data_IF_335477290697
#
_entry.id   IF_335477290697
#
_cell.length_a   1.000
_cell.length_b   1.000
_cell.length_c   1.000
_cell.angle_alpha   90.00
_cell.angle_beta   90.00
_cell.angle_gamma   90.00
#
_symmetry.space_group_name_H-M   'P 1'
#
loop_
_entity.id
_entity.type
_entity.pdbx_description
1 polymer ?
#
# COMPACT_ATOMS: atom_id res chain seq x y z
N UNK A 1 36.43 28.38 15.55
CA UNK A 1 34.77 28.31 16.26
C UNK A 1 33.96 26.92 16.41
N UNK A 2 33.87 26.86 17.70
CA UNK A 2 32.93 25.58 18.00
C UNK A 2 31.65 25.75 17.33
N UNK A 3 31.13 25.13 16.08
CA UNK A 3 29.86 25.00 15.14
C UNK A 3 28.76 25.01 16.92
N UNK A 4 27.78 25.79 16.53
CA UNK A 4 26.85 25.66 17.43
C UNK A 4 25.43 24.46 17.09
N UNK A 5 25.31 23.87 17.92
CA UNK A 5 24.21 22.43 17.80
C UNK A 5 22.99 23.25 17.40
N UNK A 6 22.11 23.19 16.39
CA UNK A 6 20.65 23.81 16.26
C UNK A 6 19.93 22.34 15.37
N UNK A 7 18.63 22.61 15.92
CA UNK A 7 17.98 21.83 14.90
C UNK A 7 17.72 21.98 13.68
N UNK A 8 17.97 21.03 12.70
CA UNK A 8 17.76 20.89 11.46
C UNK A 8 16.24 20.93 11.00
N UNK A 9 16.02 22.05 10.26
CA UNK A 9 14.33 22.43 9.81
C UNK A 9 13.89 21.39 9.36
N UNK A 10 14.19 20.22 8.81
CA UNK A 10 13.24 19.16 8.87
C UNK A 10 12.74 18.63 10.00
N UNK A 11 13.97 18.73 11.56
CA UNK A 11 13.67 17.61 12.52
C UNK A 11 12.80 19.26 13.40
N UNK A 12 12.95 20.20 13.42
CA UNK A 12 11.99 21.20 14.03
C UNK A 12 10.63 21.02 13.56
N UNK A 13 10.16 21.68 12.24
CA UNK A 13 9.17 21.08 11.11
C UNK A 13 8.49 19.84 11.35
N UNK A 14 9.13 18.91 11.77
CA UNK A 14 8.53 17.42 12.13
C UNK A 14 8.19 17.39 13.62
N UNK A 15 9.07 18.50 14.54
CA UNK A 15 8.67 17.60 15.86
C UNK A 15 7.15 19.29 16.13
N UNK A 16 7.17 19.86 15.43
CA UNK A 16 6.03 21.13 15.28
C UNK A 16 4.94 20.35 15.17
N UNK A 17 5.16 19.63 14.05
CA UNK A 17 3.80 19.08 13.74
C UNK A 17 3.17 18.11 14.54
N UNK A 18 4.55 16.99 15.13
CA UNK A 18 4.26 16.21 15.80
C UNK A 18 3.32 16.17 17.31
N UNK A 19 3.87 17.68 17.98
CA UNK A 19 3.89 18.68 18.72
C UNK A 19 2.03 18.84 19.02
N UNK A 20 1.72 19.25 17.83
CA UNK A 20 -0.30 19.66 16.60
C UNK A 20 -0.69 17.99 17.15
N UNK A 21 -0.41 17.17 16.41
CA UNK A 21 -0.55 16.00 16.85
C UNK A 21 -1.14 16.14 17.49
N UNK A 22 -0.24 15.56 18.87
CA UNK A 22 0.03 15.24 20.21
C UNK A 22 -1.50 15.88 21.08
N UNK A 23 -1.17 17.22 20.78
CA UNK A 23 -2.14 18.13 21.47
C UNK A 23 -3.43 17.70 21.09
N UNK A 24 -3.88 17.83 19.23
CA UNK A 24 -5.11 17.02 18.95
C UNK A 24 -5.45 15.86 19.41
N UNK A 25 -4.92 14.93 19.41
CA UNK A 25 -4.87 13.71 20.08
C UNK A 25 -5.51 13.68 21.74
N UNK A 26 -4.86 14.73 22.59
CA UNK A 26 -4.70 14.25 23.90
C UNK A 26 -6.50 15.36 23.99
N UNK A 27 -6.55 16.35 22.67
CA UNK A 27 -8.22 16.92 23.02
C UNK A 27 -9.11 16.10 22.55
N UNK A 28 -8.72 15.32 21.55
CA UNK A 28 -10.04 14.37 21.40
C UNK A 28 -10.48 13.13 21.96
N UNK A 29 -9.27 13.08 23.17
CA UNK A 29 -9.12 11.75 23.92
C UNK A 29 -10.24 12.63 25.08
N UNK A 30 -10.07 13.35 25.79
CA UNK A 30 -10.68 14.25 27.21
C UNK A 30 -12.41 14.36 26.46
N UNK A 31 -12.53 14.16 24.94
CA UNK A 31 -13.87 14.56 24.49
C UNK A 31 -14.45 13.14 24.03
N UNK A 32 -14.08 11.97 24.03
CA UNK A 32 -14.59 11.40 22.99
C UNK A 32 -15.76 10.56 23.45
N UNK A 33 -16.59 10.65 22.47
CA UNK A 33 -17.99 9.88 22.76
C UNK A 33 -17.95 7.97 23.19
N UNK A 34 -16.59 8.08 22.67
CA UNK A 34 -16.90 5.78 22.70
C UNK A 34 -15.40 5.93 22.73
N UNK A 35 -15.23 4.42 23.18
CA UNK A 35 -13.90 3.95 24.10
C UNK A 35 -12.97 3.43 22.93
N UNK A 36 -13.22 3.36 21.28
CA UNK A 36 -12.36 3.14 20.66
C UNK A 36 -11.55 4.48 19.93
N UNK A 37 -12.46 5.49 19.76
CA UNK A 37 -11.74 6.68 19.19
C UNK A 37 -10.90 7.67 20.88
N UNK A 38 -11.47 6.80 21.70
CA UNK A 38 -10.39 7.68 22.57
C UNK A 38 -9.42 6.50 23.02
N UNK A 39 -9.35 5.11 22.66
CA UNK A 39 -8.10 4.38 22.36
C UNK A 39 -7.27 4.63 21.04
N UNK A 40 -7.85 5.04 20.18
CA UNK A 40 -7.07 5.16 19.04
C UNK A 40 -6.37 6.67 19.07
N UNK A 41 -7.24 7.70 19.37
CA UNK A 41 -6.28 8.81 19.95
C UNK A 41 -5.37 8.75 20.86
N UNK A 42 -5.47 7.88 21.73
CA UNK A 42 -4.16 7.42 22.80
C UNK A 42 -3.07 7.04 22.15
N UNK A 43 -3.00 5.63 21.12
CA UNK A 43 -2.49 5.46 20.37
C UNK A 43 -1.76 6.63 19.40
N UNK A 44 -2.59 7.61 18.68
CA UNK A 44 -1.85 8.38 18.35
C UNK A 44 -1.39 9.39 19.39
N UNK A 45 -1.53 9.96 19.92
CA UNK A 45 -0.56 10.81 21.25
C UNK A 45 0.43 10.38 21.46
N UNK A 46 0.96 8.97 21.99
CA UNK A 46 1.56 8.26 22.11
C UNK A 46 2.56 7.96 21.36
N UNK A 47 1.99 7.80 19.85
CA UNK A 47 3.04 7.55 18.69
C UNK A 47 3.69 9.27 18.39
N UNK A 48 2.82 9.94 18.42
CA UNK A 48 3.47 11.93 18.27
C UNK A 48 4.51 12.08 19.38
N UNK A 49 4.13 11.53 20.74
CA UNK A 49 5.95 11.71 21.70
C UNK A 49 6.58 10.68 21.53
N UNK A 50 6.61 9.45 20.84
CA UNK A 50 7.50 8.43 20.42
C UNK A 50 8.22 9.17 19.59
N UNK A 51 7.91 9.36 18.59
CA UNK A 51 8.17 10.38 17.36
C UNK A 51 9.12 11.32 17.47
N UNK A 52 9.01 12.00 18.06
CA UNK A 52 9.33 13.68 19.06
C UNK A 52 10.45 12.80 19.60
N UNK A 53 10.90 12.44 21.17
CA UNK A 53 11.44 11.75 21.60
C UNK A 53 12.68 10.86 20.68
N UNK A 54 12.46 10.23 19.43
CA UNK A 54 13.03 9.75 18.33
C UNK A 54 13.79 10.43 17.54
N UNK A 55 13.31 11.97 17.41
CA UNK A 55 13.74 13.01 16.66
C UNK A 55 15.25 13.67 17.77
N UNK A 56 14.09 13.96 19.52
CA UNK A 56 15.32 14.37 20.30
C UNK A 56 16.43 13.38 20.55
N UNK A 57 16.69 12.35 20.35
CA UNK A 57 17.39 11.19 20.91
C UNK A 57 18.36 11.16 19.19
N UNK A 58 17.96 11.45 18.13
CA UNK A 58 18.89 11.63 17.10
C UNK A 58 19.72 12.84 16.94
N UNK A 59 18.96 13.97 17.28
CA UNK A 59 19.73 15.18 17.72
C UNK A 59 20.69 15.09 18.80
N UNK A 60 20.20 14.65 19.80
CA UNK A 60 21.33 14.24 20.91
C UNK A 60 22.81 13.68 20.29
N UNK A 61 22.30 12.69 19.93
CA UNK A 61 23.18 11.70 18.84
C UNK A 61 24.36 12.39 18.00
N UNK A 62 23.81 13.22 17.47
CA UNK A 62 24.68 14.17 16.16
C UNK A 62 25.76 14.82 17.02
N UNK A 63 26.56 14.83 16.36
CA UNK A 63 27.74 15.49 16.63
C UNK A 63 27.92 17.17 15.71
N UNK A 64 28.03 17.97 16.36
CA UNK A 64 27.94 19.45 16.23
C UNK A 64 28.26 19.65 15.07
N UNK A 65 27.83 20.12 13.75
CA UNK A 65 28.16 20.64 12.47
C UNK A 65 28.25 19.00 11.59
N UNK A 66 27.96 18.04 12.20
CA UNK A 66 27.44 16.80 11.14
C UNK A 66 26.38 17.24 10.34
N UNK A 67 26.33 17.14 8.78
CA UNK A 67 24.85 17.09 7.98
C UNK A 67 24.37 15.89 7.93
N UNK A 68 22.96 16.03 7.24
CA UNK A 68 22.49 14.64 6.35
C UNK A 68 24.14 13.72 6.32
N UNK A 69 23.53 12.85 6.17
CA UNK A 69 24.20 11.10 5.61
C UNK A 69 23.48 11.49 4.03
N UNK A 70 24.52 12.04 3.42
CA UNK A 70 24.44 11.63 2.18
C UNK A 70 25.00 10.85 1.25
N UNK A 71 25.63 9.84 1.78
CA UNK A 71 27.00 8.87 1.53
C UNK A 71 25.81 7.96 0.80
N UNK A 72 26.19 7.32 -0.71
CA UNK A 72 25.20 5.93 -0.67
C UNK A 72 23.92 6.18 -0.65
N UNK A 73 23.36 5.02 -0.78
CA UNK A 73 21.74 4.91 -0.92
C UNK A 73 20.87 4.81 0.85
N UNK A 74 20.14 5.19 1.02
CA UNK A 74 19.23 5.17 2.32
C UNK A 74 18.81 3.52 2.64
N UNK A 75 19.41 2.51 2.41
CA UNK A 75 18.92 1.28 2.96
C UNK A 75 18.31 1.31 4.43
N UNK A 76 18.73 1.68 5.82
CA UNK A 76 18.20 1.52 6.75
C UNK A 76 16.34 1.46 6.97
N UNK A 77 16.04 2.38 5.75
CA UNK A 77 14.60 2.48 5.87
C UNK A 77 14.22 1.16 4.68
N UNK A 78 14.82 1.10 3.59
CA UNK A 78 14.53 -0.53 3.04
C UNK A 78 14.75 -1.24 3.73
N UNK A 79 15.37 -2.07 4.58
CA UNK A 79 15.90 -3.12 5.79
C UNK A 79 14.45 -2.92 6.70
N UNK A 80 14.57 -1.79 7.27
CA UNK A 80 13.26 -1.75 8.07
C UNK A 80 11.70 -2.01 7.53
N UNK A 81 11.36 -1.67 6.27
CA UNK A 81 9.98 -2.27 5.74
C UNK A 81 10.36 -3.53 5.22
N UNK A 82 11.19 -4.32 4.54
CA UNK A 82 11.67 -5.39 4.31
C UNK A 82 11.33 -6.17 6.14
N UNK A 83 12.45 -5.85 6.70
CA UNK A 83 11.63 -6.69 8.07
C UNK A 83 10.51 -7.01 8.76
N UNK A 84 9.49 -5.29 8.55
CA UNK A 84 8.18 -5.24 9.17
C UNK A 84 7.18 -5.87 8.44
N UNK A 85 7.42 -6.34 6.85
CA UNK A 85 6.59 -6.93 6.19
C UNK A 85 6.85 -8.19 6.14
N UNK A 86 7.89 -8.85 6.63
CA UNK A 86 7.67 -10.62 6.84
C UNK A 86 7.16 -10.47 8.53
N UNK A 87 7.09 -9.33 8.98
CA UNK A 87 6.29 -9.65 10.22
C UNK A 87 4.84 -9.90 10.24
N UNK A 88 4.35 -8.73 9.08
CA UNK A 88 2.73 -8.50 8.79
C UNK A 88 2.53 -9.73 8.25
N UNK A 89 3.59 -10.65 7.29
CA UNK A 89 3.12 -11.84 5.80
C UNK A 89 2.82 -13.01 7.47
N UNK A 90 4.20 -12.91 8.46
CA UNK A 90 3.56 -14.16 9.28
C UNK A 90 1.53 -13.98 10.01
N UNK A 91 2.23 -12.65 10.81
CA UNK A 91 0.53 -12.22 11.03
C UNK A 91 -0.47 -12.68 10.29
N UNK A 92 -0.39 -11.94 9.36
CA UNK A 92 -1.64 -11.94 7.98
C UNK A 92 -2.28 -13.39 7.89
N UNK A 93 -0.95 -14.08 7.39
CA UNK A 93 -0.84 -15.42 6.84
C UNK A 93 -1.85 -16.58 8.26
N UNK A 94 -1.41 -16.33 9.55
CA UNK A 94 -1.82 -16.69 10.75
C UNK A 94 -2.98 -16.45 11.00
N UNK A 95 -3.33 -15.41 10.64
CA UNK A 95 -4.94 -15.04 10.76
C UNK A 95 -5.47 -15.53 9.59
N UNK A 96 -5.40 -15.40 8.76
CA UNK A 96 -5.70 -16.48 7.50
C UNK A 96 -5.70 -18.07 7.53
N UNK A 97 -4.76 -18.36 7.83
CA UNK A 97 -5.42 -19.90 8.27
C UNK A 97 -6.25 -20.34 9.64
N UNK A 98 -6.19 -19.40 10.41
CA UNK A 98 -7.37 -19.37 11.31
C UNK A 98 -8.79 -19.43 11.71
N UNK A 99 -8.48 -18.26 10.32
CA UNK A 99 -10.37 -17.57 9.93
C UNK A 99 -10.79 -18.65 8.87
N UNK A 100 -9.83 -19.51 8.43
CA UNK A 100 -10.02 -20.68 7.32
C UNK A 100 -10.73 -21.86 8.34
N UNK A 101 -9.74 -22.16 9.40
CA UNK A 101 -10.19 -22.94 10.70
C UNK A 101 -11.32 -22.94 11.05
N UNK A 102 -12.17 -21.18 11.43
CA UNK A 102 -12.75 -21.39 11.70
C UNK A 102 -14.46 -21.22 10.48
N UNK A 103 -14.48 -21.41 9.61
CA UNK A 103 -15.25 -21.61 8.53
C UNK A 103 -15.64 -23.18 8.50
N UNK A 104 -14.44 -24.15 8.53
CA UNK A 104 -14.57 -25.50 8.84
C UNK A 104 -15.21 -26.04 10.29
N UNK A 105 -14.67 -25.07 11.31
CA UNK A 105 -15.22 -25.52 12.96
C UNK A 105 -15.76 -24.75 13.15
N UNK A 106 -17.12 -23.97 13.28
CA UNK A 106 -17.64 -22.89 13.85
C UNK A 106 -17.08 -22.50 15.42
N UNK A 107 -17.19 -23.40 15.83
CA UNK A 107 -16.92 -23.62 17.90
C UNK A 107 -15.41 -22.69 17.87
N UNK A 108 -14.72 -22.65 16.82
CA UNK A 108 -13.24 -21.89 16.81
C UNK A 108 -13.51 -20.05 17.17
N UNK A 109 -14.94 -20.19 17.43
CA UNK A 109 -15.52 -18.17 17.27
C UNK A 109 -15.00 -17.80 18.85
N UNK A 110 -15.33 -18.99 19.99
CA UNK A 110 -15.38 -19.11 21.23
C UNK A 110 -16.54 -18.02 21.82
N UNK A 111 -17.64 -17.43 20.99
CA UNK A 111 -18.28 -16.73 21.55
C UNK A 111 -18.00 -15.56 21.73
N UNK A 112 -16.41 -15.35 21.54
CA UNK A 112 -15.85 -14.13 22.00
C UNK A 112 -15.79 -12.67 20.81
N UNK A 113 -16.20 -11.77 20.82
CA UNK A 113 -16.62 -10.52 19.55
C UNK A 113 -15.26 -10.52 19.04
N UNK A 114 -13.52 -10.47 19.35
CA UNK A 114 -13.08 -10.41 19.03
C UNK A 114 -11.92 -11.34 18.37
N UNK A 115 -12.52 -12.98 18.79
CA UNK A 115 -12.25 -13.71 17.77
C UNK A 115 -13.37 -14.52 16.90
N UNK A 116 -14.21 -13.39 16.47
CA UNK A 116 -15.59 -13.63 15.62
C UNK A 116 -14.75 -13.68 14.43
N UNK A 117 -15.54 -14.51 12.89
CA UNK A 117 -15.08 -14.47 11.63
C UNK A 117 -15.63 -13.10 10.77
N UNK A 118 -16.57 -12.29 11.57
CA UNK A 118 -16.66 -11.62 10.84
C UNK A 118 -15.73 -10.29 10.96
N UNK A 119 -15.33 -9.82 12.50
CA UNK A 119 -13.69 -8.95 13.07
C UNK A 119 -12.84 -9.35 12.13
N UNK A 120 -12.39 -10.69 12.02
CA UNK A 120 -11.26 -11.41 11.88
C UNK A 120 -10.94 -11.07 10.18
N UNK A 121 -11.57 -11.36 9.70
CA UNK A 121 -12.17 -11.53 8.16
C UNK A 121 -10.98 -10.17 7.78
N UNK A 122 -11.78 -8.69 8.10
CA UNK A 122 -11.34 -7.23 7.68
C UNK A 122 -10.06 -7.43 8.37
N UNK A 123 -9.91 -8.19 9.27
CA UNK A 123 -8.47 -7.82 9.96
C UNK A 123 -6.97 -8.53 9.16
N UNK A 124 -7.49 -9.94 8.85
CA UNK A 124 -6.86 -10.56 7.64
C UNK A 124 -6.08 -9.86 6.27
N UNK A 125 -7.99 -9.46 5.76
CA UNK A 125 -7.35 -8.69 4.72
C UNK A 125 -6.24 -7.54 4.46
N UNK A 126 -6.80 -7.01 5.56
CA UNK A 126 -5.72 -5.37 5.67
C UNK A 126 -4.83 -5.88 5.96
N UNK A 127 -4.16 -7.14 7.25
CA UNK A 127 -3.07 -7.44 7.55
C UNK A 127 -2.37 -8.47 6.13
N UNK A 128 -3.31 -8.92 4.92
CA UNK A 128 -2.04 -9.44 4.44
C UNK A 128 -1.54 -8.43 3.23
N UNK A 129 -2.87 -7.64 2.77
CA UNK A 129 -3.05 -6.72 1.58
C UNK A 129 -2.01 -5.49 1.99
N UNK A 130 -2.71 -4.82 3.25
CA UNK A 130 -1.81 -3.36 2.92
C UNK A 130 -0.60 -3.62 4.14
N UNK A 131 -0.79 -4.49 5.34
CA UNK A 131 0.14 -4.55 6.08
C UNK A 131 1.71 -5.57 5.75
N UNK A 132 1.05 -6.59 5.02
CA UNK A 132 2.39 -7.59 4.79
C UNK A 132 2.78 -6.89 3.06
N UNK A 133 1.04 -6.68 1.99
CA UNK A 133 1.88 -6.26 0.48
C UNK A 133 2.32 -4.78 0.64
N UNK A 134 1.66 -3.86 1.36
CA UNK A 134 1.90 -2.74 1.19
C UNK A 134 3.30 -2.48 2.39
N UNK A 135 3.96 -2.76 3.17
CA UNK A 135 5.31 -2.66 3.71
C UNK A 135 6.33 -3.04 2.77
N UNK A 136 5.96 -4.33 1.74
CA UNK A 136 6.78 -4.90 0.78
C UNK A 136 7.19 -3.93 -0.17
N UNK A 137 5.49 -3.50 -0.52
CA UNK A 137 6.12 -2.54 -2.29
C UNK A 137 6.70 -0.54 -1.82
N UNK A 138 6.40 -0.50 -0.44
CA UNK A 138 6.84 0.63 0.02
C UNK A 138 8.54 0.57 0.14
N UNK A 139 9.11 -1.07 0.77
CA UNK A 139 9.97 -1.33 0.61
C UNK A 139 10.61 -1.53 -0.81
N UNK A 140 10.29 -2.10 -1.30
CA UNK A 140 11.08 -2.57 -2.56
C UNK A 140 11.00 -0.76 -3.53
N UNK A 141 9.79 -0.39 -3.51
CA UNK A 141 9.77 1.09 -4.09
C UNK A 141 11.02 2.22 -4.17
N UNK A 142 11.30 2.14 -2.64
CA UNK A 142 12.44 3.01 -2.40
C UNK A 142 13.72 2.46 -2.53
N UNK A 143 13.67 0.91 -2.28
CA UNK A 143 15.08 0.14 -3.00
C UNK A 143 15.18 0.69 -4.17
N UNK A 144 14.38 0.56 -5.35
CA UNK A 144 14.03 0.17 -6.95
C UNK A 144 14.69 1.66 -7.47
N UNK A 145 13.58 2.81 -6.79
CA UNK A 145 14.40 3.78 -7.55
C UNK A 145 15.27 4.75 -7.08
N UNK A 146 15.94 4.28 -6.04
CA UNK A 146 17.09 5.01 -5.47
C UNK A 146 18.12 4.58 -6.48
N UNK A 147 17.82 3.37 -6.98
CA UNK A 147 19.17 2.39 -7.79
C UNK A 147 18.73 2.73 -9.56
N UNK A 148 17.66 2.72 -9.99
CA UNK A 148 17.42 3.14 -10.96
C UNK A 148 17.14 4.64 -11.61
N UNK A 149 17.38 5.58 -10.20
CA UNK A 149 17.78 6.84 -10.80
C UNK A 149 19.16 7.07 -10.36
N UNK A 150 20.18 6.70 -9.76
CA UNK A 150 21.52 6.89 -9.04
C UNK A 150 21.52 7.65 -8.44
N UNK A 151 20.66 7.92 -7.17
CA UNK A 151 20.72 8.84 -6.37
C UNK A 151 19.71 8.33 -5.21
N UNK A 152 19.94 9.04 -4.14
CA UNK A 152 19.44 8.65 -2.85
C UNK A 152 17.72 9.31 -2.41
N UNK A 153 17.42 8.57 -1.88
CA UNK A 153 16.27 9.41 -1.27
C UNK A 153 15.90 10.41 -1.02
N UNK A 154 14.76 11.47 -1.35
CA UNK A 154 14.51 12.21 -1.14
C UNK A 154 13.92 12.30 0.87
N UNK A 155 15.03 13.69 1.26
CA UNK A 155 14.36 13.74 2.67
C UNK A 155 14.85 12.43 3.36
N UNK A 156 15.55 13.38 4.46
CA UNK A 156 16.37 12.64 5.66
C UNK A 156 15.15 12.11 6.70
N UNK A 157 14.20 12.64 7.20
CA UNK A 157 13.25 12.31 8.22
C UNK A 157 11.80 11.66 7.06
N UNK A 158 11.23 11.84 6.73
CA UNK A 158 10.35 11.48 5.38
C UNK A 158 10.46 10.20 4.95
N UNK A 159 11.09 9.77 4.84
CA UNK A 159 11.20 8.29 4.66
C UNK A 159 10.92 7.35 5.85
N UNK A 160 11.34 7.65 6.93
CA UNK A 160 10.77 7.45 8.38
C UNK A 160 9.69 8.01 8.77
N UNK A 161 9.30 9.32 8.58
CA UNK A 161 7.93 9.38 9.01
C UNK A 161 7.04 8.46 7.82
N UNK A 162 7.35 8.36 6.88
CA UNK A 162 6.15 7.33 6.24
C UNK A 162 6.07 5.86 6.31
N UNK A 163 7.39 5.04 7.05
CA UNK A 163 7.93 3.80 7.74
C UNK A 163 6.78 3.48 8.70
N UNK A 164 6.73 4.67 10.31
CA UNK A 164 5.84 4.67 11.16
C UNK A 164 4.83 4.82 10.80
N UNK A 165 4.18 6.12 10.25
CA UNK A 165 2.91 6.52 9.77
C UNK A 165 2.52 5.26 9.26
N UNK A 166 2.60 4.77 7.90
CA UNK A 166 1.91 3.57 7.63
C UNK A 166 1.99 2.67 8.81
N UNK A 167 2.89 2.18 9.34
CA UNK A 167 2.79 0.92 10.75
C UNK A 167 2.11 1.67 11.40
N UNK A 168 1.48 2.85 11.92
CA UNK A 168 0.47 3.46 12.51
C UNK A 168 -0.91 3.10 12.20
N UNK A 169 -0.88 3.47 10.56
CA UNK A 169 -2.30 3.28 9.50
C UNK A 169 -2.65 2.15 9.81
N UNK A 170 -1.82 0.63 10.08
CA UNK A 170 -1.94 -0.75 10.13
C UNK A 170 -2.54 -0.94 11.28
N UNK A 171 -1.85 -0.54 12.79
CA UNK A 171 -2.13 -1.17 13.83
C UNK A 171 -3.71 0.00 14.34
N UNK A 172 -3.64 0.83 13.86
CA UNK A 172 -5.47 1.59 14.32
C UNK A 172 -5.96 0.92 13.71
N UNK A 173 -5.99 0.42 11.99
CA UNK A 173 -7.23 -0.46 11.53
C UNK A 173 -7.21 -1.59 12.17
N UNK A 174 -6.07 -2.13 12.33
CA UNK A 174 -6.47 -3.48 13.07
C UNK A 174 -6.67 -4.11 14.69
N UNK A 175 -6.41 -3.41 15.38
CA UNK A 175 -7.55 -2.78 16.87
C UNK A 175 -8.72 -1.77 16.38
N UNK A 176 -8.78 -1.53 15.66
CA UNK A 176 -10.40 -0.49 15.70
C UNK A 176 -11.11 -2.47 14.48
N UNK A 177 -10.62 -3.19 13.86
CA UNK A 177 -11.39 -4.20 13.29
C UNK A 177 -11.46 -5.34 14.70
N UNK A 178 -11.31 -5.31 15.44
CA UNK A 178 -10.97 -6.35 16.62
C UNK A 178 -11.85 -6.01 17.63
N UNK A 179 -11.75 -4.74 17.49
CA UNK A 179 -13.02 -3.24 18.22
C UNK A 179 -14.43 -3.10 17.90
N UNK A 180 -14.29 -3.50 16.91
CA UNK A 180 -16.00 -3.53 15.57
C UNK A 180 -16.44 -2.38 15.04
N UNK A 181 -14.86 -1.23 14.96
CA UNK A 181 -14.71 -0.07 14.19
C UNK A 181 -14.33 -0.75 12.67
N UNK A 182 -15.64 -0.58 11.84
CA UNK A 182 -15.59 -0.42 10.47
C UNK A 182 -16.61 0.33 9.74
N UNK A 183 -16.28 0.62 8.47
CA UNK A 183 -16.77 1.19 7.46
C UNK A 183 -18.30 0.11 6.70
N UNK A 184 -17.33 -0.91 6.47
CA UNK A 184 -18.15 -2.19 6.13
C UNK A 184 -18.03 -1.78 4.21
N UNK A 185 -17.31 -1.51 4.32
CA UNK A 185 -16.48 -1.49 2.34
C UNK A 185 -15.53 -2.42 2.18
N UNK A 186 -14.97 -3.28 1.68
CA UNK A 186 -14.37 -3.90 1.57
C UNK A 186 -12.66 -3.05 0.84
N UNK A 187 -11.70 -3.59 1.40
CA UNK A 187 -10.36 -3.31 1.56
C UNK A 187 -10.73 -1.41 1.62
N UNK A 188 -11.70 -0.96 2.24
CA UNK A 188 -11.86 0.35 2.82
C UNK A 188 -12.26 0.29 4.45
N UNK A 189 -11.98 -0.77 4.82
CA UNK A 189 -12.65 -1.00 6.60
C UNK A 189 -12.58 0.12 7.35
N UNK A 190 -11.23 0.91 7.56
CA UNK A 190 -11.08 1.23 8.71
C UNK A 190 -11.57 2.96 8.24
N UNK A 191 -11.99 3.44 10.12
CA UNK A 191 -12.69 4.41 9.90
C UNK A 191 -12.46 5.85 10.00
N UNK A 192 -12.99 6.94 9.12
CA UNK A 192 -12.44 8.12 8.35
C UNK A 192 -11.17 9.00 9.16
N UNK A 193 -10.96 8.91 10.61
CA UNK A 193 -10.01 9.32 11.30
C UNK A 193 -8.28 8.49 10.88
N UNK A 194 -8.38 7.01 10.48
CA UNK A 194 -7.58 6.72 9.98
C UNK A 194 -7.36 6.94 8.59
N UNK A 195 -8.35 7.52 7.54
CA UNK A 195 -8.41 7.56 6.31
C UNK A 195 -7.22 8.84 5.63
N UNK A 196 -7.75 9.65 6.74
CA UNK A 196 -6.78 11.41 7.19
C UNK A 196 -5.56 11.09 7.44
N UNK A 197 -5.33 10.28 8.41
CA UNK A 197 -3.98 9.79 9.08
C UNK A 197 -3.03 9.17 6.95
N UNK A 198 -3.85 8.34 7.04
CA UNK A 198 -3.41 7.66 5.94
C UNK A 198 -2.69 8.56 4.73
N UNK A 199 -4.33 9.16 4.69
CA UNK A 199 -3.56 10.17 3.41
C UNK A 199 -2.38 11.38 3.76
N UNK A 200 -2.61 12.00 5.04
CA UNK A 200 -0.89 12.35 5.31
C UNK A 200 0.00 11.61 4.89
N UNK A 201 0.33 10.62 5.20
CA UNK A 201 0.87 9.48 4.91
C UNK A 201 1.57 9.47 3.69
N UNK A 202 0.52 9.02 2.73
CA UNK A 202 0.48 8.63 1.41
C UNK A 202 1.02 9.91 0.43
N UNK A 203 0.36 11.19 0.98
CA UNK A 203 1.04 12.49 0.36
C UNK A 203 2.62 12.15 0.43
N UNK A 204 3.22 12.30 2.00
CA UNK A 204 4.07 12.20 1.97
C UNK A 204 5.45 11.37 1.09
N UNK A 205 4.81 9.88 1.23
CA UNK A 205 5.29 9.49 0.38
C UNK A 205 5.55 9.67 -1.14
N UNK A 206 4.42 10.05 -2.13
CA UNK A 206 4.17 10.53 -3.06
C UNK A 206 5.61 11.55 -3.15
N UNK A 207 5.23 12.83 -2.25
CA UNK A 207 6.60 14.01 -2.72
C UNK A 207 7.54 13.21 -2.51
N UNK A 208 7.93 11.97 -1.67
CA UNK A 208 9.67 11.13 -1.44
C UNK A 208 9.67 11.01 -2.55
N UNK A 209 8.52 10.12 -3.61
CA UNK A 209 9.28 9.55 -4.56
C UNK A 209 8.78 9.87 -5.98
N UNK A 210 8.30 11.41 -6.14
CA UNK A 210 9.12 12.57 -7.22
C UNK A 210 9.91 13.09 -6.57
N UNK A 211 10.56 13.65 -5.79
CA UNK A 211 11.46 14.03 -5.16
C UNK A 211 13.20 13.39 -5.62
N UNK A 212 12.68 12.42 -5.32
CA UNK A 212 13.65 11.12 -5.80
C UNK A 212 13.57 10.98 -7.87
N UNK A 213 12.55 11.49 -8.13
CA UNK A 213 12.69 10.87 -9.56
C UNK A 213 12.93 12.43 -10.03
N UNK A 214 12.79 13.38 -9.53
CA UNK A 214 13.70 14.73 -10.23
C UNK A 214 14.95 14.82 -9.77
N UNK A 215 15.59 14.31 -8.49
CA UNK A 215 16.90 14.18 -8.63
C UNK A 215 17.25 13.00 -9.24
N UNK A 216 16.95 12.65 -10.24
CA UNK A 216 17.64 11.21 -11.09
C UNK A 216 18.88 12.03 -12.10
N UNK A 217 19.72 10.90 -11.90
CA UNK A 217 21.23 11.08 -12.86
C UNK A 217 20.73 10.83 -14.50
N UNK A 218 19.81 9.96 -14.66
CA UNK A 218 19.60 9.50 -16.03
C UNK A 218 18.36 10.21 -17.02
N UNK A 219 18.42 10.38 -17.62
CA UNK A 219 17.49 10.84 -18.67
C UNK A 219 16.36 10.36 -18.58
N UNK A 220 16.24 9.45 -18.93
CA UNK A 220 15.06 8.51 -19.07
C UNK A 220 14.65 7.71 -17.48
N UNK A 221 13.14 7.57 -17.59
CA UNK A 221 12.95 7.10 -15.94
C UNK A 221 12.60 5.69 -16.10
N UNK A 222 13.25 4.54 -15.79
CA UNK A 222 12.89 3.34 -15.76
C UNK A 222 11.55 2.58 -15.43
N UNK A 223 10.88 1.87 -16.24
CA UNK A 223 9.71 1.20 -16.53
C UNK A 223 9.50 1.38 -15.08
N UNK A 224 9.92 0.49 -14.52
CA UNK A 224 9.56 0.04 -12.91
C UNK A 224 9.27 1.34 -12.20
N UNK A 225 9.73 2.44 -12.43
CA UNK A 225 8.95 3.31 -11.43
C UNK A 225 7.93 4.28 -12.67
N UNK A 226 7.27 3.81 -13.92
CA UNK A 226 6.37 4.36 -14.01
C UNK A 226 5.20 3.68 -13.49
N UNK A 227 5.48 2.02 -13.18
CA UNK A 227 4.33 1.19 -12.16
C UNK A 227 4.21 1.94 -11.20
N UNK A 228 5.56 2.17 -10.36
CA UNK A 228 5.00 2.31 -9.01
C UNK A 228 4.66 4.10 -8.83
N UNK A 229 5.19 4.73 -9.77
CA UNK A 229 4.30 6.26 -9.87
C UNK A 229 2.88 5.95 -10.10
N UNK A 230 2.48 5.51 -11.33
CA UNK A 230 0.74 4.63 -11.15
C UNK A 230 0.08 4.40 -9.95
N UNK A 231 0.76 3.53 -9.73
CA UNK A 231 0.30 3.18 -8.24
C UNK A 231 -0.03 3.82 -7.17
N UNK A 232 1.34 4.45 -7.13
CA UNK A 232 1.13 5.81 -5.99
C UNK A 232 0.10 6.52 -5.65
N UNK A 233 -0.18 7.14 -7.32
CA UNK A 233 -0.69 8.36 -8.02
C UNK A 233 -2.67 7.75 -7.95
N UNK A 234 -2.74 6.93 -8.49
CA UNK A 234 -3.84 6.16 -8.65
C UNK A 234 -4.70 5.39 -7.12
N UNK A 235 -3.74 5.02 -6.34
CA UNK A 235 -4.21 4.72 -4.72
C UNK A 235 -4.57 5.68 -4.30
N UNK A 236 -3.80 7.02 -4.32
CA UNK A 236 -4.56 8.29 -3.86
C UNK A 236 -5.64 8.73 -4.02
N UNK A 237 -6.10 9.01 -5.25
CA UNK A 237 -7.10 8.79 -6.25
C UNK A 237 -8.22 7.65 -5.61
N UNK A 238 -8.14 6.75 -5.45
CA UNK A 238 -9.05 5.47 -5.27
C UNK A 238 -9.47 5.79 -3.39
N UNK A 239 -8.31 5.80 -2.56
CA UNK A 239 -8.44 6.28 -1.61
C UNK A 239 -9.69 7.41 -0.89
N UNK A 240 -9.22 8.58 -1.47
CA UNK A 240 -10.19 9.84 -1.75
C UNK A 240 -11.18 9.83 -2.18
N UNK A 241 -11.53 9.14 -3.10
CA UNK A 241 -12.92 8.71 -3.48
C UNK A 241 -13.92 8.03 -3.14
N UNK A 242 -13.08 7.20 -2.92
CA UNK A 242 -14.16 6.16 -2.09
C UNK A 242 -14.66 6.58 -0.38
N UNK A 243 -13.29 7.17 -0.21
CA UNK A 243 -13.83 7.28 1.54
C UNK A 243 -14.08 8.79 2.06
N UNK A 244 -14.79 9.07 0.68
CA UNK A 244 -16.08 10.15 1.43
C UNK A 244 -17.15 9.74 2.17
N UNK A 245 -16.47 9.74 3.54
CA UNK A 245 -17.67 10.00 4.67
C UNK A 245 -17.65 11.08 5.42
N UNK A 246 -19.01 11.20 5.98
CA UNK A 246 -19.15 12.50 7.31
C UNK A 246 -19.26 12.11 8.62
N UNK A 247 -18.16 12.26 9.24
CA UNK A 247 -18.35 11.96 10.46
C UNK A 247 -19.46 12.44 10.94
N UNK A 248 -20.23 11.71 12.01
CA UNK A 248 -21.35 11.85 12.76
C UNK A 248 -20.91 12.77 14.07
N UNK A 249 -19.44 12.19 14.32
CA UNK A 249 -18.95 13.46 15.18
C UNK A 249 -16.99 13.31 15.36
N UNK A 250 -16.52 14.70 14.96
CA UNK A 250 -15.05 14.59 15.28
C UNK A 250 -14.82 13.64 16.51
N UNK A 251 -15.19 13.52 17.27
CA UNK A 251 -15.13 12.76 19.03
C UNK A 251 -15.97 11.56 19.07
N UNK A 252 -16.34 10.46 17.83
CA UNK A 252 -16.63 9.84 17.32
C UNK A 252 -16.13 8.82 16.48
N UNK A 253 -16.43 7.40 16.34
CA UNK A 253 -16.34 7.03 15.61
C UNK A 253 -16.59 6.62 13.90
N UNK A 254 -18.18 6.75 14.50
CA UNK A 254 -19.15 6.84 13.29
C UNK A 254 -19.09 7.85 12.23
N UNK A 255 -19.15 7.41 11.05
CA UNK A 255 -18.95 8.50 9.63
C UNK A 255 -20.15 7.34 8.83
N UNK A 256 -21.40 8.39 7.62
CA UNK A 256 -21.67 7.82 6.98
C UNK A 256 -20.81 8.16 6.14
N UNK A 257 -20.84 7.17 4.52
CA UNK A 257 -20.47 7.30 3.14
C UNK A 257 -21.60 8.45 2.38
N UNK A 258 -20.60 9.42 1.72
CA UNK A 258 -21.78 9.87 0.64
C UNK A 258 -22.56 9.42 -0.13
N UNK A 259 -21.80 8.42 -0.93
CA UNK A 259 -22.94 7.52 -1.71
C UNK A 259 -23.53 6.28 -1.36
N UNK A 260 -24.46 5.74 -2.07
CA UNK A 260 -25.83 5.09 -1.35
C UNK A 260 -26.20 4.08 -2.28
N UNK A 261 -26.51 3.16 -2.56
CA UNK A 261 -27.21 1.74 -2.76
C UNK A 261 -26.05 1.54 -3.83
N UNK A 262 -26.83 1.69 -5.72
CA UNK A 262 -25.99 1.18 -6.31
C UNK A 262 -25.12 2.39 -6.81
N UNK A 263 -24.89 3.47 -6.28
CA UNK A 263 -23.45 4.61 -7.07
C UNK A 263 -22.25 4.04 -5.66
N UNK A 264 -23.09 3.80 -4.36
CA UNK A 264 -21.89 2.87 -3.46
C UNK A 264 -21.06 2.00 -3.96
N UNK A 265 -22.47 0.82 -4.17
CA UNK A 265 -21.33 -0.25 -4.73
C UNK A 265 -20.60 -0.11 -6.24
N UNK A 266 -21.13 1.42 -6.86
CA UNK A 266 -20.23 1.11 -8.13
C UNK A 266 -18.54 1.95 -7.45
N UNK A 267 -19.02 3.32 -6.92
CA UNK A 267 -17.65 3.75 -6.24
C UNK A 267 -16.70 2.52 -5.57
N UNK A 268 -17.35 1.76 -4.47
CA UNK A 268 -16.73 0.94 -4.08
C UNK A 268 -16.48 -0.70 -4.49
N UNK A 269 -16.92 -0.63 -5.68
CA UNK A 269 -15.86 -1.52 -6.86
C UNK A 269 -15.23 -1.39 -7.92
N UNK A 270 -15.85 -0.12 -8.20
CA UNK A 270 -14.31 0.99 -8.69
C UNK A 270 -12.93 1.60 -7.90
N UNK A 271 -12.96 1.17 -6.52
CA UNK A 271 -11.87 0.70 -5.66
C UNK A 271 -11.50 0.32 -5.28
N UNK A 272 -12.46 -0.81 -5.35
CA UNK A 272 -11.80 -2.39 -4.83
C UNK A 272 -11.07 -3.20 -5.83
N UNK A 273 -11.80 -3.09 -6.93
CA UNK A 273 -10.49 -4.00 -8.05
C UNK A 273 -9.71 -2.65 -8.48
N UNK A 274 -9.56 -1.51 -8.49
CA UNK A 274 -8.14 -0.61 -8.56
C UNK A 274 -7.71 -0.76 -7.46
N UNK A 275 -7.85 -1.06 -6.20
CA UNK A 275 -7.09 -0.98 -5.20
C UNK A 275 -6.01 -2.77 -5.32
N UNK A 276 -6.42 -3.83 -5.89
CA UNK A 276 -5.81 -5.04 -6.41
C UNK A 276 -5.53 -4.73 -7.78
N UNK A 277 -5.98 -4.00 -9.04
CA UNK A 277 -5.31 -3.33 -10.02
C UNK A 277 -3.99 -2.80 -9.66
N UNK A 278 -4.01 -1.60 -8.90
CA UNK A 278 -2.34 -0.53 -8.79
C UNK A 278 -1.31 -1.05 -7.66
N UNK A 279 -2.38 -1.48 -6.60
CA UNK A 279 -1.86 -1.96 -5.28
C UNK A 279 -1.25 -3.19 -5.92
N UNK A 280 -1.52 -4.19 -5.67
CA UNK A 280 -1.16 -5.74 -6.16
C UNK A 280 -1.07 -6.04 -7.14
N UNK A 281 -1.51 -5.40 -8.68
CA UNK A 281 -0.93 -5.61 -9.58
C UNK A 281 0.18 -4.42 -10.35
N UNK A 282 0.01 -3.25 -10.62
CA UNK A 282 0.71 -2.45 -11.30
C UNK A 282 2.13 -2.19 -10.35
N UNK A 283 1.95 -2.11 -8.93
CA UNK A 283 3.07 -1.97 -7.95
C UNK A 283 4.15 -3.33 -8.01
N UNK A 284 3.58 -4.48 -8.07
CA UNK A 284 4.15 -5.67 -8.29
C UNK A 284 4.76 -5.87 -9.37
N UNK A 285 4.10 -5.41 -10.27
CA UNK A 285 4.92 -5.07 -11.89
C UNK A 285 5.96 -4.16 -11.78
N UNK A 286 5.79 -3.30 -11.07
CA UNK A 286 7.20 -2.57 -10.55
C UNK A 286 8.13 -3.58 -9.99
N UNK A 287 7.63 -4.31 -8.84
CA UNK A 287 9.17 -5.66 -8.24
C UNK A 287 9.30 -6.20 -9.69
N UNK A 288 8.73 -6.43 -10.39
CA UNK A 288 9.52 -7.42 -11.45
C UNK A 288 9.84 -7.07 -12.39
N UNK A 289 9.68 -5.62 -12.64
CA UNK A 289 10.30 -4.93 -13.87
C UNK A 289 12.35 -4.37 -13.24
N UNK A 290 11.73 -4.41 -11.93
CA UNK A 290 13.17 -4.98 -11.15
C UNK A 290 13.97 -6.03 -11.02
N UNK A 291 13.36 -6.63 -10.66
CA UNK A 291 14.20 -7.94 -9.68
C UNK A 291 14.26 -9.27 -11.09
N UNK A 292 13.43 -9.72 -11.61
CA UNK A 292 13.24 -10.43 -12.46
C UNK A 292 14.55 -10.30 -13.29
N UNK A 293 14.86 -8.74 -13.84
CA UNK A 293 16.26 -8.54 -14.88
C UNK A 293 17.43 -8.74 -14.09
N UNK A 294 17.54 -8.16 -13.00
CA UNK A 294 18.71 -7.87 -11.78
C UNK A 294 19.23 -9.50 -11.38
N UNK A 295 18.26 -10.28 -11.16
CA UNK A 295 18.49 -11.83 -10.67
C UNK A 295 18.90 -12.56 -12.13
N UNK A 296 17.76 -12.10 -13.17
CA UNK A 296 18.40 -12.93 -14.15
C UNK A 296 19.67 -12.65 -15.12
N UNK A 297 19.90 -11.17 -14.96
CA UNK A 297 21.32 -10.83 -15.05
C UNK A 297 21.01 -10.81 -16.82
N UNK A 298 19.89 -10.43 -17.24
CA UNK A 298 19.52 -10.69 -18.47
C UNK A 298 18.66 -8.99 -18.40
N UNK A 299 18.67 -8.59 -19.96
CA UNK A 299 18.39 -7.15 -20.53
C UNK A 299 16.70 -7.74 -20.21
N UNK A 300 15.57 -6.50 -19.91
CA UNK A 300 14.57 -6.93 -20.31
C UNK A 300 13.95 -6.81 -22.10
N UNK A 301 13.25 -8.13 -22.15
CA UNK A 301 12.80 -8.92 -23.57
C UNK A 301 12.26 -7.86 -24.24
N UNK A 302 11.44 -6.68 -24.06
CA UNK A 302 10.81 -6.07 -25.00
C UNK A 302 10.42 -4.38 -24.39
N UNK A 303 10.55 -3.73 -24.96
CA UNK A 303 10.97 -2.23 -24.08
C UNK A 303 9.67 -1.66 -24.98
N UNK A 304 9.27 -2.13 -26.37
CA UNK A 304 7.83 -1.81 -26.98
C UNK A 304 6.76 -2.19 -26.10
N UNK A 305 6.91 -3.71 -25.44
CA UNK A 305 5.55 -4.13 -25.06
C UNK A 305 5.70 -3.58 -23.57
N UNK A 306 6.58 -3.14 -22.86
CA UNK A 306 7.08 -2.20 -21.84
C UNK A 306 6.10 -1.50 -22.19
N UNK A 307 6.02 -0.38 -23.19
CA UNK A 307 5.05 0.86 -22.86
C UNK A 307 3.76 0.53 -23.34
N UNK A 308 3.48 -0.37 -24.77
CA UNK A 308 1.74 -0.58 -24.99
C UNK A 308 1.33 -1.97 -23.27
N UNK A 309 1.86 -2.63 -22.95
CA UNK A 309 0.85 -3.02 -21.95
C UNK A 309 0.68 -1.85 -20.59
N UNK A 310 1.92 -1.13 -20.37
CA UNK A 310 1.81 -0.05 -19.57
C UNK A 310 0.20 0.65 -19.41
N UNK A 311 0.40 1.46 -20.64
CA UNK A 311 -0.56 2.55 -20.53
C UNK A 311 -1.77 1.49 -21.20
N UNK A 312 -1.85 0.61 -21.61
CA UNK A 312 -3.41 -0.38 -21.57
C UNK A 312 -3.45 -0.74 -20.61
N UNK A 313 -2.35 -1.36 -19.49
CA UNK A 313 -3.30 -1.43 -18.39
C UNK A 313 -3.86 -0.63 -17.33
N UNK A 314 -2.83 0.63 -17.44
CA UNK A 314 -3.24 1.79 -16.68
C UNK A 314 -4.69 2.02 -17.03
N UNK A 315 -4.89 2.35 -17.83
CA UNK A 315 -5.74 2.53 -18.62
C UNK A 315 -6.76 1.91 -18.46
N UNK A 316 -7.24 0.90 -19.13
CA UNK A 316 -8.21 -0.33 -18.99
C UNK A 316 -8.77 -0.67 -17.24
N UNK A 317 -8.01 -0.99 -16.63
CA UNK A 317 -8.16 -1.63 -15.27
C UNK A 317 -8.93 -0.87 -14.48
N UNK A 318 -9.23 0.59 -14.92
CA UNK A 318 -9.59 1.49 -14.07
C UNK A 318 -11.39 1.26 -14.34
N UNK A 319 -11.75 0.29 -15.78
CA UNK A 319 -13.08 0.28 -16.11
C UNK A 319 -13.58 -1.23 -15.57
N UNK A 320 -12.59 -1.77 -15.15
CA UNK A 320 -12.94 -3.47 -14.80
C UNK A 320 -14.33 -3.71 -13.56
N UNK A 321 -14.10 -2.20 -12.52
CA UNK A 321 -14.99 -2.44 -11.47
C UNK A 321 -16.45 -2.86 -11.90
N UNK A 322 -17.01 -2.68 -12.32
CA UNK A 322 -18.57 -3.30 -12.84
C UNK A 322 -18.69 -4.60 -13.13
N UNK A 323 -17.52 -5.46 -13.28
CA UNK A 323 -17.41 -7.28 -12.91
C UNK A 323 -18.05 -7.51 -11.73
N UNK A 324 -17.88 -6.93 -10.53
CA UNK A 324 -18.14 -7.51 -9.64
C UNK A 324 -19.83 -7.29 -9.14
N UNK A 325 -20.35 -6.98 -9.97
CA UNK A 325 -21.58 -6.22 -9.90
C UNK A 325 -22.48 -6.75 -10.64
N UNK A 326 -22.28 -8.29 -10.94
CA UNK A 326 -22.67 -8.63 -12.61
C UNK A 326 -24.24 -9.24 -11.48
N UNK A 327 -25.47 -9.23 -12.68
CA UNK A 327 -26.99 -9.67 -12.31
C UNK A 327 -27.09 -8.68 -11.11
N UNK A 328 -26.40 -7.67 -10.55
CA UNK A 328 -27.15 -6.42 -9.21
C UNK A 328 -28.24 -5.48 -9.61
N UNK A 329 -28.17 -4.63 -8.86
CA UNK A 329 -29.11 -3.72 -9.19
C UNK A 329 -28.47 -2.59 -9.90
N UNK A 330 -26.86 -3.02 -10.00
CA UNK A 330 -26.10 -1.85 -11.36
C UNK A 330 -26.50 -1.78 -12.77
N UNK A 331 -27.06 -0.74 -12.89
CA UNK A 331 -27.65 -0.68 -14.72
C UNK A 331 -26.65 -1.44 -15.48
N UNK A 332 -27.39 -1.92 -16.56
CA UNK A 332 -26.94 -3.14 -17.28
C UNK A 332 -25.84 -2.73 -18.48
N UNK A 333 -26.16 -1.24 -18.68
CA UNK A 333 -24.98 -1.01 -19.60
C UNK A 333 -23.26 -0.25 -18.67
N UNK A 334 -23.29 -0.47 -17.29
CA UNK A 334 -22.33 -0.20 -16.78
C UNK A 334 -21.32 -1.60 -16.46
N UNK A 335 -22.37 -2.76 -16.46
CA UNK A 335 -22.41 -4.65 -16.26
C UNK A 335 -21.74 -4.33 -17.32
N UNK A 336 -21.82 -4.01 -18.69
CA UNK A 336 -21.55 -4.26 -20.02
C UNK A 336 -20.34 -3.76 -20.32
N UNK A 337 -19.94 -2.63 -19.71
CA UNK A 337 -18.55 -1.52 -19.68
C UNK A 337 -17.73 -2.87 -19.47
N UNK A 338 -17.92 -3.05 -18.03
CA UNK A 338 -16.67 -3.36 -16.86
C UNK A 338 -16.54 -4.89 -17.52
N UNK A 339 -17.42 -5.83 -17.56
CA UNK A 339 -17.12 -6.81 -18.45
C UNK A 339 -16.65 -6.49 -19.88
N UNK A 340 -16.31 -6.08 -20.46
CA UNK A 340 -16.33 -5.89 -22.03
C UNK A 340 -14.27 -5.29 -21.81
N UNK A 341 -14.20 -4.22 -20.82
CA UNK A 341 -13.23 -3.82 -20.26
C UNK A 341 -12.43 -4.92 -19.95
N UNK A 342 -12.80 -5.82 -18.58
CA UNK A 342 -11.85 -7.43 -18.05
C UNK A 342 -11.59 -8.10 -18.94
N UNK A 343 -12.06 -8.22 -20.17
CA UNK A 343 -11.77 -9.27 -21.35
C UNK A 343 -10.73 -8.50 -22.33
N UNK A 344 -10.51 -7.35 -22.30
CA UNK A 344 -9.77 -6.41 -23.09
C UNK A 344 -8.60 -6.31 -22.39
N UNK A 345 -8.69 -5.99 -20.91
CA UNK A 345 -7.58 -5.87 -19.75
C UNK A 345 -7.13 -7.48 -19.71
N UNK A 346 -7.14 -8.65 -20.25
CA UNK A 346 -6.40 -9.55 -20.31
C UNK A 346 -4.95 -9.80 -20.87
N UNK A 347 -4.88 -9.05 -22.28
CA UNK A 347 -4.17 -8.82 -23.21
C UNK A 347 -3.18 -7.76 -22.67
N UNK A 348 -2.94 -6.69 -21.87
CA UNK A 348 -2.40 -5.98 -21.34
C UNK A 348 -1.73 -6.49 -19.81
N UNK A 349 -2.38 -7.05 -19.25
CA UNK A 349 -2.37 -8.01 -17.98
C UNK A 349 -1.13 -9.06 -18.66
N UNK A 350 -1.61 -10.27 -19.33
CA UNK A 350 -0.47 -11.21 -20.26
C UNK A 350 0.85 -10.72 -21.04
N UNK A 351 1.04 -9.07 -21.47
CA UNK A 351 2.11 -8.25 -21.55
C UNK A 351 2.97 -7.97 -20.28
N UNK A 352 2.84 -7.88 -19.49
CA UNK A 352 3.53 -8.05 -18.30
C UNK A 352 3.97 -9.64 -17.88
N UNK A 353 3.16 -10.21 -17.94
CA UNK A 353 3.73 -12.16 -17.73
C UNK A 353 4.77 -12.21 -18.63
N UNK A 354 4.45 -12.40 -20.38
CA UNK A 354 5.20 -12.07 -21.56
C UNK A 354 6.95 -11.60 -21.53
N UNK A 355 6.47 -10.21 -20.59
CA UNK A 355 7.98 -9.20 -20.36
C UNK A 355 8.62 -9.80 -19.39
N UNK A 356 7.93 -10.48 -18.42
CA UNK A 356 8.71 -11.24 -17.11
C UNK A 356 9.42 -12.55 -17.27
N UNK A 357 8.95 -13.68 -18.24
CA UNK A 357 9.73 -14.79 -18.60
C UNK A 357 10.28 -14.58 -19.45
N UNK A 358 10.09 -13.98 -20.97
CA UNK A 358 10.50 -13.96 -21.89
C UNK A 358 12.22 -13.10 -21.61
N UNK A 359 12.20 -12.41 -20.52
CA UNK A 359 13.63 -11.79 -19.91
C UNK A 359 14.40 -12.73 -19.40
N UNK A 360 13.88 -14.30 -19.41
CA UNK A 360 14.66 -15.26 -18.76
C UNK A 360 15.12 -16.14 -19.74
N UNK A 361 14.80 -15.62 -20.94
CA UNK A 361 15.42 -16.69 -22.47
C UNK A 361 16.75 -16.70 -22.36
N UNK A 362 17.42 -18.06 -22.58
CA UNK A 362 18.47 -18.33 -22.07
C UNK A 362 19.29 -18.11 -20.91
N UNK A 363 18.47 -18.16 -19.92
CA UNK A 363 18.83 -17.98 -18.11
C UNK A 363 17.71 -19.19 -17.80
N UNK A 364 17.02 -19.70 -18.09
CA UNK A 364 16.38 -20.75 -17.72
C UNK A 364 17.14 -21.84 -16.66
N UNK A 365 18.04 -22.41 -16.94
CA UNK A 365 19.23 -23.23 -16.18
C UNK A 365 19.20 -22.73 -14.51
N UNK A 366 19.09 -21.52 -14.15
CA UNK A 366 18.77 -20.84 -12.92
C UNK A 366 17.76 -21.59 -12.23
N UNK A 367 16.84 -21.33 -12.50
CA UNK A 367 15.48 -22.23 -12.20
C UNK A 367 16.03 -23.57 -11.47
N UNK A 368 16.92 -23.88 -11.93
CA UNK A 368 17.40 -25.15 -10.94
C UNK A 368 18.80 -25.23 -9.78
N UNK A 369 18.94 -23.68 -9.95
CA UNK A 369 20.25 -23.39 -9.29
C UNK A 369 19.93 -22.22 -8.22
N UNK A 370 19.02 -21.49 -8.83
CA UNK A 370 18.66 -20.50 -8.09
C UNK A 370 17.18 -20.27 -7.59
N UNK A 371 16.98 -20.20 -6.07
CA UNK A 371 15.28 -20.27 -5.05
C UNK A 371 15.20 -18.94 -5.71
N UNK A 372 15.40 -17.93 -5.57
CA UNK A 372 14.95 -16.73 -5.66
C UNK A 372 14.23 -16.66 -7.16
N UNK A 373 14.57 -16.84 -8.09
CA UNK A 373 14.55 -16.83 -9.62
C UNK A 373 13.43 -17.74 -9.67
N UNK A 374 13.41 -18.96 -9.22
CA UNK A 374 11.84 -20.11 -8.79
C UNK A 374 10.60 -18.87 -8.50
N UNK A 375 11.03 -18.53 -6.95
CA UNK A 375 9.85 -17.59 -6.90
C UNK A 375 9.40 -16.69 -7.72
N UNK A 376 10.52 -15.86 -8.27
CA UNK A 376 10.12 -14.88 -9.21
C UNK A 376 8.95 -15.59 -10.53
N UNK A 377 9.56 -16.50 -10.73
CA UNK A 377 9.02 -17.39 -12.20
C UNK A 377 7.76 -18.35 -11.60
N UNK A 378 7.77 -18.25 -10.77
CA UNK A 378 6.06 -18.97 -10.30
C UNK A 378 5.12 -17.81 -9.93
N UNK A 379 5.64 -16.78 -9.26
CA UNK A 379 4.92 -15.62 -8.97
C UNK A 379 4.54 -15.04 -10.49
N UNK A 380 5.02 -15.00 -11.64
CA UNK A 380 4.88 -14.05 -12.90
C UNK A 380 3.58 -15.31 -13.47
N UNK A 381 3.82 -16.99 -13.20
CA UNK A 381 3.07 -17.83 -13.85
C UNK A 381 1.66 -17.68 -13.15
N UNK A 382 1.84 -17.39 -11.84
CA UNK A 382 0.53 -17.12 -11.15
C UNK A 382 0.03 -16.08 -11.73
N UNK A 383 0.35 -14.92 -11.59
CA UNK A 383 0.19 -13.69 -12.33
C UNK A 383 -0.51 -13.73 -13.88
N UNK A 384 0.09 -14.67 -14.24
CA UNK A 384 -0.83 -14.57 -15.68
C UNK A 384 -1.75 -15.93 -15.52
N UNK A 385 -1.99 -16.86 -14.85
CA UNK A 385 -3.13 -17.81 -14.50
C UNK A 385 -4.02 -16.66 -13.93
N UNK A 386 -4.00 -15.78 -12.71
CA UNK A 386 -5.13 -14.97 -12.41
C UNK A 386 -5.79 -13.98 -13.26
N UNK A 387 -4.54 -13.47 -14.01
CA UNK A 387 -4.96 -12.31 -14.94
C UNK A 387 -5.68 -13.04 -16.19
N UNK A 388 -5.75 -14.39 -16.42
CA UNK A 388 -6.66 -14.72 -17.56
C UNK A 388 -7.94 -15.51 -16.52
N UNK A 389 -8.09 -15.97 -15.30
CA UNK A 389 -8.91 -16.59 -14.31
C UNK A 389 -9.88 -15.35 -14.87
N UNK A 390 -9.20 -14.05 -13.99
CA UNK A 390 -10.30 -13.24 -13.69
C UNK A 390 -11.14 -12.39 -14.85
N UNK A 391 -10.58 -12.19 -16.20
CA UNK A 391 -11.44 -11.83 -17.59
C UNK A 391 -12.41 -12.60 -17.47
N UNK A 392 -11.97 -14.27 -17.20
CA UNK A 392 -13.39 -15.30 -17.67
C UNK A 392 -14.26 -15.52 -16.69
N UNK A 393 -14.00 -14.83 -15.35
CA UNK A 393 -15.49 -14.59 -14.29
C UNK A 393 -15.73 -13.27 -14.76
N UNK A 394 -15.47 -12.52 -15.43
CA UNK A 394 -16.08 -11.47 -15.40
C UNK A 394 -17.11 -11.56 -16.70
N UNK A 395 -17.37 -12.51 -17.27
CA UNK A 395 -17.94 -12.93 -18.37
C UNK A 395 -19.80 -13.33 -18.08
N UNK A 396 -20.43 -11.94 -18.15
CA UNK A 396 -22.01 -12.71 -18.26
C UNK A 396 -22.26 -13.79 -18.90
N UNK A 397 -22.25 -15.24 -18.41
CA UNK A 397 -22.31 -15.97 -19.51
C UNK A 397 -24.00 -16.58 -19.09
#
# INVERSE_FOLDING_TARGET
MAQTKSFRWGEGALIIVLAALFLMCVYIVANARDNVMAFHMSVGALGALLGIFAIFKRYFKRAAGQGPDESGYNEGIVKAFVMISMFWGVAGFLIGDYIAWELAFPGLNWDFQATNFGRLRPLHTSAVIFAFGGNALLGTSFYVVQRTNRTRLAGDLAPWFIFWGYNMTIVLAGTGYLLGATQGHEYAEFEWYVDWWLTVVWVTYLLVFLGTLMKRRESHIYVANWFYLAFIVTIAMLHLGNNIAVPVSIFGIKSYHVFSGVQDAMVEWWYGHNAVGFFLTAAFLGMMYYFVPKRAQRPVYSYRLSIIHFWALIFTYIWAGPHHLHYTALPEWTQTLGMTMSVILWMPSWGGMINGLMTLSGAWDKLRTDPVMRMLVASVAFYGMSTFEGPMMAIRA
#
